data_IF_939148519208
#
_entry.id   IF_939148519208
#
_cell.length_a   1.000
_cell.length_b   1.000
_cell.length_c   1.000
_cell.angle_alpha   90.00
_cell.angle_beta   90.00
_cell.angle_gamma   90.00
#
_symmetry.space_group_name_H-M   'P 1'
#
loop_
_entity.id
_entity.type
_entity.pdbx_description
1 polymer ?
#
# COMPACT_ATOMS: atom_id res chain seq x y z
N UNK A 1 6.58 -14.20 8.21
CA UNK A 1 7.74 -14.49 7.67
C UNK A 1 8.35 -15.17 6.43
N UNK A 2 8.08 -15.97 6.30
CA UNK A 2 8.74 -16.57 5.40
C UNK A 2 7.86 -16.35 3.38
N UNK A 3 6.42 -16.39 3.72
CA UNK A 3 5.42 -16.37 2.63
C UNK A 3 5.44 -14.86 2.69
N UNK A 4 5.72 -13.69 3.71
CA UNK A 4 5.77 -12.56 3.26
C UNK A 4 6.46 -11.84 2.87
N UNK A 5 8.23 -12.32 2.73
CA UNK A 5 9.17 -12.35 2.31
C UNK A 5 9.05 -13.03 0.60
N UNK A 6 8.55 -13.96 0.54
CA UNK A 6 8.05 -14.31 -0.49
C UNK A 6 7.55 -13.86 -1.87
N UNK A 7 6.09 -13.21 -1.36
CA UNK A 7 5.29 -12.35 -1.88
C UNK A 7 5.62 -11.13 -2.14
N UNK A 8 6.39 -10.41 -0.90
CA UNK A 8 6.89 -9.42 -1.48
C UNK A 8 8.20 -9.19 -2.41
N UNK A 9 9.03 -9.94 -2.54
CA UNK A 9 10.05 -10.69 -3.42
C UNK A 9 9.91 -10.22 -4.97
N UNK A 10 8.71 -11.42 -5.35
CA UNK A 10 8.29 -11.55 -6.15
C UNK A 10 7.95 -10.39 -7.26
N UNK A 11 7.31 -8.99 -6.61
CA UNK A 11 7.31 -7.86 -7.40
C UNK A 11 7.88 -6.54 -7.26
N UNK A 12 7.73 -5.28 -7.93
CA UNK A 12 8.47 -4.23 -7.51
C UNK A 12 7.76 -3.66 -8.40
N UNK A 13 7.14 -2.26 -8.04
CA UNK A 13 6.95 -0.99 -8.36
C UNK A 13 6.69 0.19 -7.71
N UNK A 14 6.93 1.40 -8.28
CA UNK A 14 7.04 2.15 -8.07
C UNK A 14 5.68 2.66 -6.29
N UNK A 15 5.11 2.18 -6.68
CA UNK A 15 3.84 2.26 -5.17
C UNK A 15 4.02 1.21 -4.53
N UNK A 16 4.67 0.41 -5.01
CA UNK A 16 4.73 -0.88 -4.21
C UNK A 16 5.96 -0.53 -2.73
N UNK A 17 5.95 -0.52 -1.60
CA UNK A 17 7.63 0.18 -0.70
C UNK A 17 7.94 -1.19 -1.06
N UNK A 18 9.70 -1.00 -1.05
CA UNK A 18 10.51 -1.86 -1.76
C UNK A 18 10.76 -2.89 -0.61
N UNK A 19 11.11 -4.18 -0.52
CA UNK A 19 12.07 -5.13 0.57
C UNK A 19 13.39 -5.14 -0.29
N UNK A 20 13.88 -4.57 0.92
CA UNK A 20 15.89 -4.32 0.39
C UNK A 20 16.06 -6.10 0.85
N UNK A 21 15.64 -6.47 2.24
CA UNK A 21 16.47 -7.65 2.62
C UNK A 21 15.56 -8.17 3.73
N UNK A 22 16.22 -9.04 4.71
CA UNK A 22 15.96 -9.83 5.75
C UNK A 22 16.54 -10.18 6.99
N UNK A 23 16.47 -10.61 7.95
CA UNK A 23 16.94 -10.92 8.75
C UNK A 23 16.15 -12.11 9.76
N UNK A 24 16.99 -13.33 9.21
CA UNK A 24 16.15 -14.61 9.99
C UNK A 24 16.15 -14.76 11.80
N UNK A 25 17.63 -14.10 12.16
CA UNK A 25 18.03 -14.29 13.84
C UNK A 25 18.95 -13.58 14.03
N UNK A 26 18.63 -13.09 15.49
CA UNK A 26 18.51 -13.91 16.80
C UNK A 26 16.55 -13.51 16.36
N UNK A 27 16.39 -12.42 15.73
CA UNK A 27 14.65 -12.43 15.54
C UNK A 27 14.33 -11.60 14.25
N UNK A 28 13.61 -12.31 13.57
CA UNK A 28 13.09 -11.78 12.31
C UNK A 28 12.66 -10.36 11.92
N UNK A 29 13.22 -9.89 10.93
CA UNK A 29 13.29 -8.69 10.45
C UNK A 29 13.61 -8.77 9.09
N UNK A 30 12.63 -7.85 8.77
CA UNK A 30 12.50 -7.31 7.05
C UNK A 30 13.08 -5.37 6.88
N UNK A 31 13.88 -5.56 6.20
CA UNK A 31 14.50 -4.36 6.02
C UNK A 31 13.73 -3.57 4.61
N UNK A 32 13.13 -2.40 4.50
CA UNK A 32 12.83 -1.29 3.75
C UNK A 32 13.57 -0.19 4.09
N UNK A 33 13.28 0.75 3.15
CA UNK A 33 14.11 2.23 2.96
C UNK A 33 12.99 3.02 4.28
N UNK A 34 13.46 3.74 4.51
CA UNK A 34 12.75 4.75 5.95
C UNK A 34 11.82 5.64 4.91
N UNK A 35 10.31 5.86 5.20
CA UNK A 35 9.45 6.59 4.76
C UNK A 35 9.69 7.75 5.66
N UNK A 36 9.84 8.97 6.16
CA UNK A 36 10.02 10.02 7.13
C UNK A 36 8.73 10.53 7.38
N UNK A 37 7.91 10.68 6.42
CA UNK A 37 6.31 11.56 6.52
C UNK A 37 5.10 9.97 6.81
N UNK A 38 6.02 9.00 7.54
CA UNK A 38 5.32 7.81 8.14
C UNK A 38 4.13 7.20 7.23
N UNK A 39 3.45 6.54 7.52
CA UNK A 39 1.45 6.23 6.89
C UNK A 39 1.15 6.93 6.69
N UNK A 40 0.08 6.90 5.93
CA UNK A 40 -1.39 7.87 5.27
C UNK A 40 -1.77 8.41 6.26
N UNK A 41 -2.49 7.27 6.92
CA UNK A 41 -2.93 8.00 8.39
C UNK A 41 -2.37 8.91 9.47
N UNK A 42 -1.27 8.82 9.95
CA UNK A 42 0.00 9.89 10.37
C UNK A 42 -0.11 11.09 9.41
N UNK A 43 0.16 10.67 8.15
CA UNK A 43 0.56 12.27 7.24
C UNK A 43 -0.40 12.87 7.20
N UNK A 44 -1.90 12.45 6.60
CA UNK A 44 -3.23 13.14 6.86
C UNK A 44 -3.50 13.85 8.28
N UNK A 45 -2.96 13.01 8.98
CA UNK A 45 -3.37 14.13 10.80
C UNK A 45 -2.44 15.34 10.81
N UNK A 46 -0.84 14.70 10.52
CA UNK A 46 -0.34 16.31 10.33
C UNK A 46 -0.14 17.19 9.06
N UNK A 47 -1.13 16.88 8.15
CA UNK A 47 -1.56 17.97 7.01
C UNK A 47 -3.22 18.19 7.21
N UNK A 48 -3.60 18.33 7.45
CA UNK A 48 -5.44 18.95 7.81
C UNK A 48 -5.47 19.58 6.72
N UNK A 49 -4.75 20.92 6.14
CA UNK A 49 -4.85 21.18 4.89
C UNK A 49 -4.59 20.75 3.40
N UNK A 50 -4.26 19.67 3.42
CA UNK A 50 -4.13 18.93 2.15
C UNK A 50 -5.32 19.04 1.21
N UNK A 51 -4.45 19.73 -0.14
CA UNK A 51 -5.38 19.98 -0.94
C UNK A 51 -6.59 18.55 -1.79
N UNK A 52 -7.60 18.99 -1.88
CA UNK A 52 -8.31 17.68 -2.83
C UNK A 52 -7.68 16.84 -3.72
N UNK A 53 -6.52 17.69 -4.51
CA UNK A 53 -5.71 17.01 -5.62
C UNK A 53 -4.46 16.57 -5.09
N UNK A 54 -4.22 16.84 -3.89
CA UNK A 54 -2.77 16.02 -3.34
C UNK A 54 -3.77 14.54 -2.46
N UNK A 55 -4.84 14.97 -2.12
CA UNK A 55 -5.52 13.68 -1.42
C UNK A 55 -6.06 12.45 -2.73
N UNK A 56 -6.18 12.84 -3.98
CA UNK A 56 -6.50 12.12 -5.12
C UNK A 56 -4.92 11.55 -5.52
N UNK A 57 -3.71 12.22 -5.69
CA UNK A 57 -2.45 12.20 -5.83
C UNK A 57 -2.11 10.87 -5.23
N UNK A 58 -2.31 10.74 -3.93
CA UNK A 58 -2.21 9.46 -2.65
C UNK A 58 -2.79 8.62 -3.21
N UNK A 59 -4.02 8.87 -3.05
CA UNK A 59 -5.03 7.38 -3.64
C UNK A 59 -4.59 7.08 -4.99
N UNK A 60 -4.56 8.01 -6.11
CA UNK A 60 -4.12 7.34 -7.23
C UNK A 60 -2.84 6.07 -7.14
N UNK A 61 -2.10 6.74 -6.25
CA UNK A 61 -0.32 6.07 -6.23
C UNK A 61 -0.91 4.77 -5.57
N UNK A 62 -1.66 4.77 -4.76
CA UNK A 62 -2.40 3.45 -3.82
C UNK A 62 -2.47 2.84 -5.01
N UNK A 63 -3.21 3.12 -5.34
CA UNK A 63 -4.48 2.40 -6.94
C UNK A 63 -3.54 1.75 -7.83
N UNK A 64 -2.61 2.71 -8.38
CA UNK A 64 -1.25 2.02 -9.18
C UNK A 64 -0.78 0.93 -8.58
N UNK A 65 -0.38 0.86 -7.09
CA UNK A 65 0.25 -0.30 -6.72
C UNK A 65 -0.63 -1.78 -6.30
N UNK A 66 -1.70 -1.60 -6.33
CA UNK A 66 -2.95 -2.60 -5.70
C UNK A 66 -3.33 -3.27 -6.85
N UNK A 67 -3.41 -2.31 -8.40
CA UNK A 67 -3.75 -2.55 -9.50
C UNK A 67 -2.57 -3.93 -10.41
N UNK A 68 -1.50 -3.03 -9.56
CA UNK A 68 0.25 -3.82 -10.24
C UNK A 68 -0.23 -5.03 -9.47
N UNK A 69 -0.53 -5.13 -8.51
CA UNK A 69 -0.80 -6.63 -7.79
C UNK A 69 -1.54 -7.25 -8.11
N UNK A 70 -2.30 -6.65 -8.73
CA UNK A 70 -3.86 -7.56 -8.90
C UNK A 70 -3.23 -7.69 -10.62
N UNK A 71 -2.68 -7.49 -11.29
CA UNK A 71 -2.46 -7.68 -12.53
C UNK A 71 -1.47 -8.65 -13.04
N UNK A 72 -0.91 -9.23 -11.66
CA UNK A 72 0.47 -10.30 -11.72
C UNK A 72 -0.16 -11.66 -12.07
N UNK A 73 0.95 -12.66 -12.66
CA UNK A 73 0.54 -13.74 -13.32
C UNK A 73 1.71 -14.94 -12.25
N UNK A 74 0.99 -15.12 -11.27
CA UNK A 74 -0.69 -15.30 -10.64
C UNK A 74 -1.32 -14.06 -9.90
N UNK A 75 -1.80 -14.01 -9.98
CA UNK A 75 -2.86 -12.46 -9.32
C UNK A 75 -2.04 -12.49 -7.73
N UNK A 76 -2.23 -11.54 -7.44
CA UNK A 76 -1.54 -11.22 -5.73
C UNK A 76 -2.71 -10.35 -4.93
N UNK A 77 -3.24 -10.85 -4.16
CA UNK A 77 -4.12 -10.32 -3.33
C UNK A 77 -3.37 -9.32 -1.84
N UNK A 78 -3.61 -8.46 -1.87
CA UNK A 78 -2.65 -7.77 -0.73
C UNK A 78 -3.33 -8.12 0.65
N UNK A 79 -4.95 -8.15 0.67
CA UNK A 79 -5.55 -8.66 1.89
C UNK A 79 -5.61 -7.52 3.40
N UNK A 80 -4.98 -6.81 3.38
CA UNK A 80 -5.05 -5.34 4.17
C UNK A 80 -5.10 -4.51 3.71
N UNK A 81 -5.69 -3.45 2.83
CA UNK A 81 -5.79 -2.44 2.38
C UNK A 81 -6.24 -1.20 3.90
N UNK A 82 -5.78 -0.56 3.59
CA UNK A 82 -6.21 0.34 4.99
C UNK A 82 -4.70 1.77 4.86
N UNK A 83 -4.99 2.98 5.52
CA UNK A 83 -4.08 4.20 4.84
C UNK A 83 -3.15 4.01 5.89
N UNK A 84 -2.74 2.94 6.95
CA UNK A 84 -2.10 2.68 8.02
C UNK A 84 -0.76 1.93 7.66
N UNK A 85 -1.03 1.11 5.89
CA UNK A 85 -0.59 -0.15 5.53
C UNK A 85 -0.24 0.84 3.89
N UNK A 86 -0.04 2.16 3.59
CA UNK A 86 0.33 3.74 2.75
C UNK A 86 1.10 4.35 3.47
N UNK A 87 2.28 3.91 3.03
CA UNK A 87 3.20 4.81 3.60
C UNK A 87 3.66 5.87 2.53
N UNK A 88 4.11 7.04 3.02
CA UNK A 88 4.20 7.91 2.32
C UNK A 88 5.70 8.11 2.42
N UNK A 89 6.43 8.48 1.40
CA UNK A 89 8.22 8.44 0.87
C UNK A 89 8.19 9.79 1.48
N UNK A 90 9.54 10.18 1.59
CA UNK A 90 9.96 11.51 1.29
C UNK A 90 10.42 12.58 0.03
N UNK A 91 9.58 11.98 -1.29
CA UNK A 91 9.32 12.55 -2.00
C UNK A 91 7.45 12.67 -2.65
N UNK A 92 7.04 12.69 -1.62
CA UNK A 92 5.72 12.51 -1.11
C UNK A 92 4.76 11.48 -2.04
N UNK A 93 5.61 10.40 -2.53
CA UNK A 93 5.31 9.46 -3.35
C UNK A 93 4.34 8.30 -1.94
N UNK A 94 3.19 7.79 -2.39
CA UNK A 94 2.24 7.05 -1.85
C UNK A 94 2.66 5.81 -2.05
N UNK A 95 3.17 4.90 -1.34
CA UNK A 95 3.39 3.35 -1.52
C UNK A 95 2.88 2.20 -0.61
N UNK A 96 2.34 1.15 -1.49
CA UNK A 96 1.64 0.08 -0.43
C UNK A 96 2.82 -0.73 0.42
N UNK A 97 2.59 -0.61 1.61
CA UNK A 97 3.34 -1.88 2.47
C UNK A 97 2.32 -3.02 3.28
N UNK A 98 3.28 -3.66 3.86
CA UNK A 98 2.92 -4.81 5.27
C UNK A 98 2.27 -5.76 4.15
N UNK A 99 3.13 -6.77 3.42
CA UNK A 99 2.54 -7.59 2.97
C UNK A 99 2.15 -9.14 3.67
N UNK A 100 2.16 -8.64 4.83
CA UNK A 100 2.06 -9.64 6.07
C UNK A 100 0.63 -10.42 6.00
N UNK A 101 -0.27 -10.30 5.32
CA UNK A 101 -1.42 -11.47 4.77
C UNK A 101 -2.15 -11.50 3.27
N UNK A 102 -0.63 -10.79 2.84
CA UNK A 102 -1.06 -10.85 1.03
C UNK A 102 -0.76 -12.37 0.67
N UNK A 103 -1.12 -12.60 -0.28
CA UNK A 103 -0.95 -14.33 -0.95
C UNK A 103 -1.32 -14.11 -2.57
N UNK A 104 -0.83 -15.28 -3.07
CA UNK A 104 -0.44 -15.34 -4.29
C UNK A 104 -2.10 -16.21 -4.61
N UNK A 105 -2.70 -16.00 -5.56
CA UNK A 105 -3.70 -16.75 -5.92
C UNK A 105 -3.44 -17.64 -6.86
N UNK A 106 -3.12 -19.10 -6.51
CA UNK A 106 -2.86 -19.91 -7.85
C UNK A 106 -3.89 -20.66 -8.19
N UNK A 107 -4.03 -21.00 -9.50
CA UNK A 107 -5.14 -21.32 -10.13
C UNK A 107 -6.06 -22.59 -9.60
N UNK A 108 -7.19 -22.36 -9.08
CA UNK A 108 -8.12 -23.82 -9.01
C UNK A 108 -7.67 -24.64 -7.94
N UNK A 109 -8.03 -23.86 -6.58
CA UNK A 109 -8.22 -24.88 -5.80
C UNK A 109 -7.04 -25.45 -4.79
N UNK A 110 -5.84 -25.05 -5.27
CA UNK A 110 -4.77 -25.77 -4.15
C UNK A 110 -3.37 -24.57 -4.09
N UNK A 111 -3.63 -24.50 -2.66
CA UNK A 111 -2.70 -23.09 -1.86
C UNK A 111 -0.91 -23.57 -1.92
N UNK A 112 -0.52 -22.66 -2.18
CA UNK A 112 1.22 -22.58 -1.97
C UNK A 112 0.89 -23.40 -0.37
N UNK A 113 1.71 -24.43 0.24
CA UNK A 113 1.40 -25.08 1.46
C UNK A 113 1.27 -24.23 2.57
N UNK A 114 1.28 -22.85 2.77
CA UNK A 114 1.75 -22.21 3.73
C UNK A 114 0.45 -21.75 4.83
N UNK A 115 -0.76 -22.17 4.28
CA UNK A 115 -1.71 -22.06 4.91
C UNK A 115 -2.17 -22.48 6.30
N UNK A 116 -1.65 -21.57 7.13
CA UNK A 116 -2.27 -22.24 8.75
C UNK A 116 -2.56 -21.00 9.41
N UNK A 117 -4.23 -21.40 9.76
CA UNK A 117 -5.23 -20.46 10.42
C UNK A 117 -6.61 -19.92 10.04
N UNK A 118 -7.15 -20.80 9.95
CA UNK A 118 -8.94 -20.32 9.96
C UNK A 118 -9.75 -19.34 10.01
N UNK A 119 -8.76 -17.89 10.97
CA UNK A 119 -9.45 -16.86 11.40
C UNK A 119 -9.49 -15.88 10.09
N UNK A 120 -10.53 -14.88 10.20
CA UNK A 120 -10.93 -13.73 9.76
C UNK A 120 -10.06 -12.69 10.18
N UNK A 121 -8.72 -12.17 9.42
CA UNK A 121 -7.83 -11.12 9.76
C UNK A 121 -7.52 -10.00 8.80
N UNK A 122 -7.55 -8.87 9.30
CA UNK A 122 -7.51 -7.60 8.55
C UNK A 122 -8.15 -6.10 9.76
N UNK A 123 -8.11 -5.80 9.03
CA UNK A 123 -8.65 -4.44 10.05
C UNK A 123 -10.45 -4.37 9.63
N UNK A 124 -10.97 -4.60 11.01
CA UNK A 124 -12.54 -4.52 10.04
C UNK A 124 -13.33 -3.65 9.73
N UNK A 125 -13.39 -2.42 10.19
CA UNK A 125 -13.97 -1.43 9.57
C UNK A 125 -13.68 -1.36 7.63
N UNK A 126 -12.28 -2.08 7.28
CA UNK A 126 -12.24 -2.46 5.72
C UNK A 126 -12.58 -3.38 5.55
N UNK A 127 -12.90 -4.62 5.95
CA UNK A 127 -13.11 -6.04 5.92
C UNK A 127 -14.91 -5.72 5.02
N UNK A 128 -14.61 -6.98 4.04
CA UNK A 128 -16.06 -6.99 3.10
C UNK A 128 -17.10 -8.23 3.43
N UNK A 129 -18.01 -7.87 3.15
CA UNK A 129 -19.24 -8.63 3.86
C UNK A 129 -18.86 -10.09 3.80
N UNK A 130 -18.50 -10.65 2.75
CA UNK A 130 -18.09 -11.83 2.58
C UNK A 130 -17.54 -12.87 2.97
N UNK A 131 -16.22 -12.26 3.84
CA UNK A 131 -15.35 -12.43 4.82
C UNK A 131 -16.06 -13.18 5.94
N UNK A 132 -16.86 -12.71 6.22
CA UNK A 132 -17.81 -12.88 7.81
C UNK A 132 -19.09 -13.89 7.39
N UNK A 133 -19.30 -14.09 6.07
CA UNK A 133 -20.84 -14.88 6.18
C UNK A 133 -20.22 -16.10 5.39
N UNK A 134 -18.90 -16.33 4.37
CA UNK A 134 -18.83 -17.47 3.54
C UNK A 134 -18.11 -19.08 4.52
N UNK A 135 -18.53 -19.39 4.07
CA UNK A 135 -18.20 -20.78 4.76
C UNK A 135 -16.69 -21.10 5.13
N UNK A 136 -15.97 -20.88 4.08
CA UNK A 136 -14.32 -20.67 3.99
C UNK A 136 -13.91 -19.36 3.80
N UNK A 137 -13.74 -18.66 4.65
CA UNK A 137 -13.58 -16.62 4.65
C UNK A 137 -12.29 -16.78 3.85
N UNK A 138 -11.88 -16.23 2.55
CA UNK A 138 -10.76 -15.86 2.03
C UNK A 138 -10.85 -14.54 1.17
N UNK A 139 -9.81 -13.64 1.11
CA UNK A 139 -9.57 -12.84 1.29
C UNK A 139 -9.45 -12.84 -0.49
N UNK A 140 -9.72 -11.97 -1.43
CA UNK A 140 -10.00 -12.18 -2.86
C UNK A 140 -9.04 -10.72 -3.36
N UNK A 141 -9.48 -10.48 -4.59
CA UNK A 141 -8.81 -9.27 -5.29
C UNK A 141 -10.32 -8.07 -5.38
N UNK A 142 -11.20 -8.81 -5.11
CA UNK A 142 -12.51 -8.07 -4.85
C UNK A 142 -12.73 -7.91 -3.52
N UNK A 143 -12.43 -8.63 -2.53
CA UNK A 143 -12.07 -7.80 -1.23
C UNK A 143 -11.26 -6.83 -0.73
N UNK A 144 -10.17 -6.73 -2.04
CA UNK A 144 -9.20 -5.84 -1.85
C UNK A 144 -9.59 -4.19 -2.42
N UNK A 145 -10.65 -4.72 -3.13
CA UNK A 145 -11.61 -3.60 -4.01
C UNK A 145 -12.56 -2.59 -2.78
N UNK A 146 -13.62 -3.76 -2.22
CA UNK A 146 -14.33 -3.24 -1.09
C UNK A 146 -13.41 -2.41 -0.08
N UNK A 147 -11.84 -2.79 0.40
CA UNK A 147 -11.19 -2.03 1.52
C UNK A 147 -10.76 -1.21 0.54
N UNK A 148 -10.51 -1.00 -0.64
CA UNK A 148 -10.03 0.11 -1.34
C UNK A 148 -11.01 1.33 -0.94
N UNK A 149 -11.96 0.91 -1.32
CA UNK A 149 -13.26 2.34 -1.18
C UNK A 149 -13.31 2.93 -0.08
N UNK A 150 -12.81 2.08 1.33
CA UNK A 150 -12.72 2.91 2.68
C UNK A 150 -11.68 3.35 2.61
N UNK A 151 -10.60 2.93 1.82
CA UNK A 151 -9.06 4.12 1.70
C UNK A 151 -9.72 5.08 0.84
N UNK A 152 -10.15 5.27 -0.09
CA UNK A 152 -10.59 6.47 -0.65
C UNK A 152 -11.52 7.32 0.55
N UNK A 153 -12.41 6.86 0.93
CA UNK A 153 -13.35 7.29 2.18
C UNK A 153 -12.48 8.01 3.17
N UNK A 154 -11.83 7.31 3.74
CA UNK A 154 -10.75 7.96 4.95
C UNK A 154 -9.98 9.02 4.03
N UNK A 155 -9.38 9.26 3.08
CA UNK A 155 -8.57 9.95 2.46
C UNK A 155 -8.88 11.15 2.24
N UNK A 156 -10.33 11.59 2.16
CA UNK A 156 -10.91 12.35 1.42
C UNK A 156 -11.65 12.84 2.51
N UNK A 157 -12.40 12.45 3.28
CA UNK A 157 -13.39 12.88 4.20
C UNK A 157 -12.74 13.42 5.39
N UNK A 158 -11.21 12.31 6.18
CA UNK A 158 -10.57 12.32 6.81
C UNK A 158 -10.74 11.74 8.11
N UNK A 159 -12.04 10.61 7.91
CA UNK A 159 -12.53 9.67 8.73
C UNK A 159 -11.99 8.44 8.53
N UNK A 160 -12.42 7.38 8.99
CA UNK A 160 -12.34 6.25 8.93
C UNK A 160 -13.80 5.54 8.95
N UNK A 161 -13.76 4.58 7.91
CA UNK A 161 -15.34 3.95 8.22
C UNK A 161 -15.62 3.13 9.20
N UNK A 162 -17.21 3.47 9.72
CA UNK A 162 -17.61 3.10 10.41
C UNK A 162 -17.26 4.07 12.15
N UNK A 163 -16.45 5.08 11.50
CA UNK A 163 -16.04 5.61 13.01
C UNK A 163 -16.55 6.01 14.07
N UNK A 164 -16.39 5.59 15.07
CA UNK A 164 -17.25 5.70 17.07
C UNK A 164 -18.17 4.10 16.68
N UNK A 165 -18.05 3.72 15.91
CA UNK A 165 -19.30 2.11 16.09
C UNK A 165 -18.35 1.51 16.98
N UNK A 166 -19.34 0.70 17.93
CA UNK A 166 -18.74 -0.56 18.13
C UNK A 166 -18.46 -2.03 17.51
N UNK A 167 -17.35 -2.81 17.39
CA UNK A 167 -17.13 -3.78 16.66
C UNK A 167 -18.70 -4.35 16.25
N UNK A 168 -19.61 -4.95 16.85
CA UNK A 168 -20.41 -5.57 16.43
C UNK A 168 -21.34 -4.93 15.78
N UNK A 169 -21.87 -3.77 15.70
CA UNK A 169 -22.53 -2.73 15.44
C UNK A 169 -22.01 -2.69 13.66
N UNK A 170 -20.62 -2.37 13.50
CA UNK A 170 -19.73 -2.77 12.65
C UNK A 170 -19.78 -3.76 11.53
N UNK A 171 -19.87 -4.95 12.35
CA UNK A 171 -20.21 -6.24 11.88
C UNK A 171 -21.89 -5.88 11.01
N UNK A 172 -22.44 -6.08 12.19
CA UNK A 172 -24.17 -5.61 11.61
C UNK A 172 -23.96 -5.10 10.44
N UNK A 173 -23.47 -4.31 9.99
CA UNK A 173 -24.00 -2.80 9.25
C UNK A 173 -23.52 -3.66 7.97
N UNK A 174 -22.18 -4.10 8.12
CA UNK A 174 -21.64 -5.43 7.09
C UNK A 174 -21.93 -6.23 6.42
N UNK A 175 -22.43 -6.88 7.24
CA UNK A 175 -23.18 -8.38 7.25
C UNK A 175 -24.78 -8.05 6.27
N UNK A 176 -25.02 -6.74 6.60
CA UNK A 176 -26.54 -6.52 6.19
C UNK A 176 -26.28 -5.68 4.72
N UNK A 177 -25.44 -5.68 4.36
CA UNK A 177 -25.19 -4.19 2.99
C UNK A 177 -25.49 -2.76 3.35
N UNK A 178 -24.98 -2.48 4.57
CA UNK A 178 -25.14 -0.94 4.94
C UNK A 178 -23.69 -0.60 4.71
N UNK A 179 -23.09 0.03 4.20
CA UNK A 179 -22.11 0.58 3.73
C UNK A 179 -21.90 1.97 4.74
N UNK A 180 -20.74 2.29 4.57
CA UNK A 180 -20.82 4.22 5.40
C UNK A 180 -21.67 5.04 5.01
N UNK A 181 -22.79 5.55 5.71
CA UNK A 181 -23.47 7.03 5.44
C UNK A 181 -22.64 7.88 5.19
N UNK A 182 -22.93 8.86 4.26
CA UNK A 182 -22.70 9.93 3.78
C UNK A 182 -22.38 11.23 5.09
N UNK A 183 -23.69 11.11 5.73
CA UNK A 183 -23.93 12.44 6.68
C UNK A 183 -22.84 12.39 8.37
N UNK A 184 -21.85 10.90 8.01
CA UNK A 184 -21.23 10.47 9.01
C UNK A 184 -19.67 11.14 8.36
N UNK A 185 -19.34 11.10 7.15
CA UNK A 185 -18.31 11.66 6.39
C UNK A 185 -18.81 13.48 6.04
N UNK A 186 -18.89 13.95 6.87
CA UNK A 186 -18.40 15.52 6.19
C UNK A 186 -17.71 16.18 5.84
N UNK A 187 -16.70 15.47 5.93
CA UNK A 187 -15.29 16.28 4.94
C UNK A 187 -15.02 15.79 3.41
N UNK A 188 -16.14 15.08 2.93
CA UNK A 188 -16.50 14.94 1.81
C UNK A 188 -17.98 15.36 1.35
N UNK A 189 -17.66 16.19 0.81
CA UNK A 189 -19.32 16.87 0.56
C UNK A 189 -19.89 15.92 -0.82
N UNK A 190 -21.43 15.49 -0.09
CA UNK A 190 -22.55 14.82 -0.86
C UNK A 190 -22.58 15.09 -2.39
N UNK A 191 -21.81 15.77 -2.97
CA UNK A 191 -22.10 16.20 -4.59
C UNK A 191 -20.91 15.28 -4.87
N UNK A 192 -20.10 15.00 -4.27
CA UNK A 192 -18.47 14.40 -4.97
C UNK A 192 -18.82 13.08 -5.20
N UNK A 193 -18.14 13.24 -6.72
CA UNK A 193 -18.48 12.02 -7.66
C UNK A 193 -17.72 11.09 -7.11
N UNK A 194 -16.94 10.76 -6.26
CA UNK A 194 -16.16 9.53 -5.81
C UNK A 194 -17.23 8.99 -4.99
N UNK A 195 -18.26 9.17 -3.75
CA UNK A 195 -19.36 8.63 -3.79
C UNK A 195 -20.11 7.37 -4.66
N UNK A 196 -20.09 7.64 -5.70
CA UNK A 196 -20.26 6.82 -7.21
C UNK A 196 -19.28 5.35 -7.27
N UNK A 197 -18.31 5.54 -6.89
CA UNK A 197 -17.23 4.84 -7.41
C UNK A 197 -17.30 3.59 -5.52
N UNK A 198 -17.05 4.65 -4.81
CA UNK A 198 -17.23 3.84 -3.41
C UNK A 198 -18.41 3.15 -3.21
N UNK A 199 -19.32 3.50 -3.37
CA UNK A 199 -20.63 2.34 -3.83
C UNK A 199 -20.63 1.30 -4.34
N UNK A 200 -19.69 1.50 -5.74
CA UNK A 200 -19.84 0.58 -6.53
C UNK A 200 -18.98 -0.70 -5.96
N UNK A 201 -17.60 -0.27 -5.19
CA UNK A 201 -16.58 -0.92 -4.39
C UNK A 201 -17.21 -1.68 -3.05
N UNK A 202 -18.10 -1.07 -2.31
CA UNK A 202 -18.91 -1.65 -1.36
C UNK A 202 -20.00 -2.92 -1.97
N UNK A 203 -20.31 -3.16 -3.48
CA UNK A 203 -21.28 -4.09 -3.42
C UNK A 203 -21.56 -5.03 -2.77
N UNK A 204 -22.22 -5.60 -2.43
CA UNK A 204 -22.51 -6.86 -1.56
C UNK A 204 -21.73 -8.01 -2.64
N UNK A 205 -22.23 -8.13 -3.80
CA UNK A 205 -21.71 -9.33 -4.83
C UNK A 205 -20.21 -9.26 -4.90
N UNK A 206 -19.29 -9.96 -4.94
CA UNK A 206 -17.94 -9.37 -4.76
C UNK A 206 -17.87 -9.09 -6.96
N UNK A 207 -17.97 -9.96 -7.47
CA UNK A 207 -17.16 -10.26 -8.62
C UNK A 207 -18.49 -8.86 -9.34
N UNK A 208 -19.73 -8.69 -9.07
CA UNK A 208 -20.39 -6.90 -9.74
C UNK A 208 -18.92 -5.49 -8.96
N UNK A 209 -18.37 -5.54 -8.01
CA UNK A 209 -17.15 -4.91 -7.87
C UNK A 209 -16.21 -4.39 -8.88
N UNK A 210 -15.83 -2.98 -9.39
CA UNK A 210 -15.33 -2.50 -10.54
C UNK A 210 -13.67 -2.98 -9.83
N UNK A 211 -13.18 -3.70 -11.43
CA UNK A 211 -11.41 -4.07 -11.18
C UNK A 211 -10.82 -3.03 -11.11
N UNK A 212 -9.39 -2.97 -10.41
CA UNK A 212 -8.66 -2.16 -9.85
C UNK A 212 -8.25 -1.11 -11.07
N UNK A 213 -8.10 -1.37 -11.96
CA UNK A 213 -7.97 -0.91 -13.57
C UNK A 213 -8.85 0.20 -14.03
N UNK A 214 -10.17 -0.04 -13.33
CA UNK A 214 -11.58 0.79 -13.56
C UNK A 214 -11.20 2.01 -12.11
N UNK A 215 -11.04 1.40 -11.35
CA UNK A 215 -11.00 2.18 -9.48
C UNK A 215 -9.77 3.36 -10.27
N UNK A 216 -8.71 2.84 -10.73
CA UNK A 216 -7.67 3.66 -10.88
C UNK A 216 -7.84 4.97 -12.41
N UNK A 217 -8.96 4.22 -13.29
CA UNK A 217 -9.32 5.48 -14.17
C UNK A 217 -10.04 6.45 -13.65
N UNK A 218 -10.89 6.45 -12.79
CA UNK A 218 -11.89 7.25 -11.75
C UNK A 218 -11.15 7.94 -11.15
N UNK A 219 -10.33 7.38 -9.91
CA UNK A 219 -9.68 7.92 -9.09
C UNK A 219 -8.54 9.14 -9.38
N UNK A 220 -7.76 8.93 -11.48
CA UNK A 220 -6.87 9.85 -11.65
C UNK A 220 -7.25 11.02 -11.60
N UNK A 221 -6.17 11.57 -11.35
CA UNK A 221 -6.16 13.24 -10.95
C UNK A 221 -5.97 13.75 -12.29
N UNK A 222 -7.06 14.33 -12.92
CA UNK A 222 -7.63 14.60 -13.87
C UNK A 222 -6.76 16.72 -14.02
N UNK A 223 -5.87 16.36 -15.19
CA UNK A 223 -5.49 17.68 -14.64
C UNK A 223 -6.15 18.68 -15.68
N UNK A 224 -7.38 18.79 -15.93
CA UNK A 224 -8.19 19.55 -17.21
C UNK A 224 -9.25 19.89 -16.12
N UNK A 225 -9.09 20.16 -15.26
CA UNK A 225 -10.61 21.19 -14.35
C UNK A 225 -10.27 21.64 -12.73
N UNK A 226 -8.89 22.47 -12.99
CA UNK A 226 -9.18 23.51 -11.73
C UNK A 226 -8.33 24.67 -12.77
N UNK A 227 -9.40 25.30 -12.94
CA UNK A 227 -8.95 26.91 -12.79
C UNK A 227 -8.81 27.49 -11.74
N UNK A 228 -8.08 27.40 -10.48
CA UNK A 228 -7.79 28.17 -9.46
C UNK A 228 -7.28 29.46 -9.85
N UNK A 229 -7.62 30.68 -9.83
CA UNK A 229 -7.34 31.69 -10.19
C UNK A 229 -5.82 32.39 -9.22
N UNK A 230 -5.44 31.92 -8.31
CA UNK A 230 -4.63 31.95 -7.05
C UNK A 230 -3.34 30.65 -6.95
N UNK A 231 -3.10 30.33 -7.84
CA UNK A 231 -1.67 29.82 -8.02
C UNK A 231 -0.55 30.33 -8.58
N UNK A 232 -0.44 31.83 -7.72
CA UNK A 232 1.14 32.09 -7.95
C UNK A 232 2.15 30.80 -8.38
N UNK A 233 3.33 30.25 -9.44
CA UNK A 233 3.28 29.41 -9.99
C UNK A 233 4.97 28.61 -9.62
N UNK A 234 4.72 27.24 -9.58
CA UNK A 234 5.82 26.15 -9.56
C UNK A 234 5.16 25.11 -10.05
N UNK A 235 4.86 24.99 -11.30
CA UNK A 235 4.42 23.33 -11.83
C UNK A 235 5.81 22.28 -12.10
N UNK A 236 6.19 22.10 -10.78
CA UNK A 236 7.48 21.05 -10.90
C UNK A 236 6.55 19.97 -12.39
N UNK A 237 7.46 20.14 -13.28
CA UNK A 237 7.32 18.81 -14.34
C UNK A 237 7.99 17.82 -13.74
N UNK A 238 7.66 17.03 -13.40
CA UNK A 238 8.58 15.77 -12.89
C UNK A 238 8.20 14.87 -13.99
N UNK A 239 9.18 14.82 -14.87
CA UNK A 239 9.62 13.73 -15.86
C UNK A 239 9.75 12.42 -14.75
N UNK A 240 9.25 10.99 -15.47
CA UNK A 240 9.42 9.93 -14.91
C UNK A 240 10.79 9.38 -15.32
N UNK A 241 11.65 9.47 -14.12
CA UNK A 241 13.61 9.32 -14.18
C UNK A 241 13.26 9.12 -12.64
N UNK A 242 13.24 7.78 -12.10
CA UNK A 242 14.01 8.01 -10.81
C UNK A 242 15.19 6.57 -11.37
N UNK A 243 16.34 6.77 -11.07
CA UNK A 243 17.16 5.82 -11.38
C UNK A 243 17.42 4.40 -10.39
N UNK A 244 16.77 3.33 -11.20
CA UNK A 244 16.77 2.16 -10.73
C UNK A 244 17.72 1.23 -9.88
N UNK A 245 17.97 1.61 -9.09
CA UNK A 245 19.22 0.27 -8.02
C UNK A 245 18.82 -1.34 -8.92
N UNK A 246 19.43 -1.76 -9.96
CA UNK A 246 18.98 -3.35 -10.16
C UNK A 246 19.80 -3.94 -8.75
N UNK A 247 18.99 -5.00 -8.74
CA UNK A 247 18.75 -5.37 -7.31
C UNK A 247 19.67 -6.84 -7.77
N UNK A 248 21.23 -6.85 -7.40
CA UNK A 248 21.62 -8.18 -6.97
C UNK A 248 21.56 -8.93 -5.83
N UNK A 249 20.64 -10.13 -6.08
CA UNK A 249 20.69 -10.47 -4.53
C UNK A 249 21.42 -10.94 -4.16
N UNK A 250 22.24 -10.68 -3.21
CA UNK A 250 23.39 -11.40 -2.58
C UNK A 250 22.89 -12.49 -1.58
N UNK A 251 22.53 -13.97 -2.50
CA UNK A 251 22.74 -14.81 -1.57
C UNK A 251 23.92 -15.27 -0.90
N UNK A 252 24.28 -14.96 0.68
CA UNK A 252 25.45 -15.88 0.67
C UNK A 252 25.37 -16.72 1.04
N UNK A 253 25.85 -18.45 0.73
CA UNK A 253 26.12 -19.67 1.16
C UNK A 253 27.51 -19.66 1.69
N UNK A 254 27.63 -20.29 3.12
CA UNK A 254 29.23 -20.38 3.74
C UNK A 254 30.28 -21.32 2.88
N UNK A 255 31.45 -20.31 2.74
CA UNK A 255 32.52 -20.82 2.18
C UNK A 255 33.45 -20.18 2.82
N UNK A 256 34.50 -20.76 3.93
CA UNK A 256 35.98 -20.34 3.88
C UNK A 256 37.31 -19.57 2.85
N UNK A 257 37.89 -18.97 3.74
CA UNK A 257 39.25 -18.01 2.47
C UNK A 257 39.58 -19.44 2.30
N UNK A 258 40.82 -19.11 1.00
CA UNK A 258 42.06 -18.59 0.72
C UNK A 258 42.27 -17.94 -0.21
N UNK A 259 43.62 -17.44 -0.45
CA UNK A 259 43.55 -15.91 -1.50
C UNK A 259 44.90 -16.04 -2.62
N UNK A 260 44.97 -14.41 -2.78
CA UNK A 260 45.53 -14.33 -3.91
C UNK A 260 44.58 -14.46 -5.73
N UNK A 261 44.62 -13.49 -6.38
CA UNK A 261 45.33 -11.98 -6.99
C UNK A 261 44.25 -11.22 -7.10
N UNK A 262 44.05 -10.02 -6.43
CA UNK A 262 45.22 -8.89 -7.44
C UNK A 262 44.89 -8.60 -8.74
N UNK A 263 44.24 -7.69 -9.14
CA UNK A 263 44.55 -6.67 -9.81
C UNK A 263 43.39 -5.86 -11.04
N UNK A 264 43.10 -4.85 -10.65
CA UNK A 264 42.56 -3.75 -11.48
C UNK A 264 41.37 -2.59 -10.85
N UNK A 265 41.98 -1.81 -10.51
CA UNK A 265 41.26 -0.64 -9.45
C UNK A 265 41.96 0.29 -10.57
N UNK A 266 41.56 1.88 -10.69
CA UNK A 266 40.45 2.77 -10.20
C UNK A 266 39.35 3.42 -11.32
N UNK A 267 38.00 3.48 -10.67
CA UNK A 267 37.14 4.70 -11.39
C UNK A 267 36.07 4.96 -9.73
N UNK A 268 36.21 4.25 -8.19
CA UNK A 268 35.05 4.13 -6.95
C UNK A 268 35.62 4.31 -6.23
N UNK A 269 36.81 5.50 -5.84
CA UNK A 269 37.18 5.63 -4.42
C UNK A 269 37.32 7.22 -4.29
N UNK A 270 35.81 7.88 -4.38
CA UNK A 270 36.03 9.43 -3.81
C UNK A 270 34.99 9.68 -3.25
N UNK A 271 33.40 8.69 -2.95
CA UNK A 271 32.35 9.38 -2.86
C UNK A 271 31.47 8.31 -1.30
N UNK A 272 32.65 7.77 -0.95
CA UNK A 272 31.86 6.79 0.32
C UNK A 272 32.73 7.12 1.88
N UNK A 273 33.47 8.50 1.94
CA UNK A 273 34.08 8.37 2.98
C UNK A 273 34.13 9.66 4.03
N UNK A 274 32.76 10.18 3.58
CA UNK A 274 32.14 11.70 4.19
C UNK A 274 30.70 11.80 5.50
N UNK A 275 30.01 10.15 5.23
CA UNK A 275 29.02 10.17 6.17
C UNK A 275 29.09 9.28 6.62
N UNK A 276 29.54 8.49 7.28
CA UNK A 276 29.89 7.58 8.63
C UNK A 276 30.66 7.91 9.45
N UNK A 277 31.52 9.09 8.93
CA UNK A 277 31.96 9.57 10.46
C UNK A 277 31.33 10.87 11.02
N UNK A 278 30.49 11.52 11.07
CA UNK A 278 29.74 12.07 11.73
C UNK A 278 28.58 11.39 12.66
N UNK A 279 28.82 10.17 12.92
CA UNK A 279 28.21 9.47 13.93
C UNK A 279 28.59 8.46 15.23
N UNK A 280 30.06 9.22 15.23
CA UNK A 280 30.63 8.53 16.11
C UNK A 280 31.48 9.45 16.79
N UNK A 281 31.20 10.35 16.79
CA UNK A 281 31.81 11.11 18.34
C UNK A 281 30.70 12.25 18.48
N UNK A 282 29.27 11.53 19.08
CA UNK A 282 28.13 12.15 19.88
C UNK A 282 27.79 11.27 21.05
N UNK A 283 28.78 10.19 21.74
CA UNK A 283 28.54 8.91 22.60
C UNK A 283 29.56 8.43 23.05
N UNK A 284 30.23 9.51 23.81
CA UNK A 284 30.87 8.92 24.92
C UNK A 284 31.15 10.27 25.94
#
# INVERSE_FOLDING_TARGET
>A
MKREVFVWSQTTHPNLHPLLGYRSQPRPRLISPWCRHGNLTHYLRNNPGLSRLDKLRLIFQAACGLEHLHAQSPPICHADIKPENVLVSDYFHAALSDFGLSRVLEGFGRPSGFTTSERIKGTLNYMAGELFTAENPRATLETDVYAFGGLILTVMSGKTPFQGLRESAVLFRITNDQPPHMEDHQGLPHSDPLWGLMRRCWTMTPEARPPMQEVLREVSPSMNSITDPDSDGEFCRCSFGVPFLRKSLISTPEASCPPSLAMMAPVLQTWMSMQVLALLIRGA
#
